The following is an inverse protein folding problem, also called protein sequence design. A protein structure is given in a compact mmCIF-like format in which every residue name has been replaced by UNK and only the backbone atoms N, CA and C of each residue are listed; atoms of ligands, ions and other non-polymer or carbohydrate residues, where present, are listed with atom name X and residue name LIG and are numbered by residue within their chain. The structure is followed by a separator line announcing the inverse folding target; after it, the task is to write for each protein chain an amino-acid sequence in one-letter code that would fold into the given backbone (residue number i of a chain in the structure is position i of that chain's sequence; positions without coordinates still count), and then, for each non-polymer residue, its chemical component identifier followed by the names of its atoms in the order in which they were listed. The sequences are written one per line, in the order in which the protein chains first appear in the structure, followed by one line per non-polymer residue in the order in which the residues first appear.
data_IF_637545225481
#
_entry.id   IF_637545225481
#
_cell.length_a   1.000
_cell.length_b   1.000
_cell.length_c   1.000
_cell.angle_alpha   90.00
_cell.angle_beta   90.00
_cell.angle_gamma   90.00
#
_symmetry.space_group_name_H-M   'P 1'
#
loop_
_entity.id
_entity.type
_entity.pdbx_description
1 polymer ?
#
# COMPACT_ATOMS: atom_id res chain seq x y z
N UNK A 1 -26.54 -1.43 4.18
CA UNK A 1 -25.39 -1.32 3.99
C UNK A 1 -24.69 -0.04 4.35
N UNK A 2 -24.39 0.45 5.73
CA UNK A 2 -22.98 1.36 6.04
C UNK A 2 -21.78 1.68 4.48
N UNK A 3 -22.05 2.61 4.14
CA UNK A 3 -20.95 2.96 2.98
C UNK A 3 -19.87 3.31 3.83
N UNK A 4 -18.81 2.84 3.95
CA UNK A 4 -17.53 2.73 5.17
C UNK A 4 -16.80 4.11 4.56
N UNK A 5 -16.74 5.05 4.86
CA UNK A 5 -16.45 6.63 4.12
C UNK A 5 -14.98 6.53 3.83
N UNK A 6 -13.85 5.90 4.35
CA UNK A 6 -12.84 5.92 5.00
C UNK A 6 -11.63 5.11 4.04
N UNK A 7 -11.23 4.51 3.09
CA UNK A 7 -10.67 3.92 2.46
C UNK A 7 -10.52 4.93 0.93
N UNK A 8 -10.37 5.62 0.75
CA UNK A 8 -9.70 6.75 -0.67
C UNK A 8 -8.64 5.85 -0.80
N UNK A 9 -8.81 4.17 -1.75
CA UNK A 9 -7.66 4.02 -2.25
C UNK A 9 -7.87 4.68 -3.24
N UNK A 10 -6.12 5.51 -3.97
CA UNK A 10 -5.61 6.11 -4.70
C UNK A 10 -4.75 5.01 -5.75
N UNK A 11 -5.14 4.92 -7.15
CA UNK A 11 -4.19 4.20 -7.58
C UNK A 11 -2.99 4.82 -7.95
N UNK A 12 -1.83 3.66 -7.65
CA UNK A 12 -0.41 4.33 -7.82
C UNK A 12 0.04 3.31 -9.08
N UNK A 13 1.26 3.10 -9.45
CA UNK A 13 2.02 2.95 -10.65
C UNK A 13 1.93 1.81 -10.69
N UNK A 14 2.06 0.44 -11.52
CA UNK A 14 2.35 -0.81 -11.26
C UNK A 14 0.64 -1.69 -11.08
N UNK A 15 -0.07 -1.56 -10.89
CA UNK A 15 -1.05 -1.94 -10.21
C UNK A 15 -1.50 -1.80 -8.80
N UNK A 16 -0.76 -0.65 -7.94
CA UNK A 16 -0.74 -0.92 -6.65
C UNK A 16 -1.80 0.46 -6.07
N UNK A 17 -2.40 0.33 -4.88
CA UNK A 17 -3.13 0.95 -4.01
C UNK A 17 -2.59 1.89 -3.39
N UNK A 18 -2.86 3.20 -3.02
CA UNK A 18 -2.54 4.17 -1.87
C UNK A 18 -3.44 3.86 -1.37
N UNK A 19 -3.19 3.77 0.38
CA UNK A 19 -4.49 4.17 1.44
C UNK A 19 -3.81 5.63 2.39
N UNK A 20 -4.84 6.38 2.25
CA UNK A 20 -4.41 7.01 3.65
C UNK A 20 -5.08 6.65 4.99
N UNK A 21 -3.38 6.54 5.95
CA UNK A 21 -3.83 5.71 7.20
C UNK A 21 -3.25 6.82 8.16
N UNK A 22 -4.36 7.15 8.79
CA UNK A 22 -4.07 8.41 9.59
C UNK A 22 -2.69 9.59 8.93
N UNK A 23 -1.64 9.94 9.88
CA UNK A 23 -0.64 11.19 9.04
C UNK A 23 0.25 10.20 8.11
N UNK A 24 0.13 8.89 7.84
CA UNK A 24 0.80 8.41 6.89
C UNK A 24 -0.06 7.59 5.41
N UNK A 25 1.06 6.62 4.75
CA UNK A 25 0.33 5.89 3.44
C UNK A 25 0.90 4.83 3.72
N UNK A 26 -0.46 3.94 2.93
CA UNK A 26 -0.09 2.49 3.05
C UNK A 26 0.02 2.19 1.47
N UNK A 27 1.16 1.53 0.96
CA UNK A 27 0.99 1.07 -0.43
C UNK A 27 0.60 -0.49 -0.26
N UNK A 28 -0.20 -0.92 -0.96
CA UNK A 28 -0.35 -2.49 -1.34
C UNK A 28 -0.30 -2.55 -3.10
N UNK A 29 0.46 -3.86 -3.33
CA UNK A 29 0.57 -4.33 -4.37
C UNK A 29 -1.06 -4.95 -5.34
N UNK A 30 -0.97 -4.88 -6.34
CA UNK A 30 -1.68 -6.06 -7.11
C UNK A 30 -2.25 -7.36 -6.53
N UNK A 31 -1.36 -8.01 -6.16
CA UNK A 31 -0.90 -9.48 -5.69
C UNK A 31 -1.53 -10.07 -4.66
N UNK A 32 -1.47 -8.62 -3.71
CA UNK A 32 -1.87 -8.47 -2.09
C UNK A 32 -3.23 -9.30 -1.58
N UNK A 33 -3.11 -10.12 -1.14
CA UNK A 33 -4.05 -11.13 -0.40
C UNK A 33 -4.73 -10.96 1.32
N UNK A 34 -3.28 -10.51 1.75
CA UNK A 34 -3.22 -9.91 3.59
C UNK A 34 -2.02 -9.53 4.07
N UNK A 35 -2.16 -8.98 5.14
CA UNK A 35 -0.76 -8.80 5.63
C UNK A 35 -0.03 -9.34 6.39
N UNK A 36 -0.64 -10.67 6.92
CA UNK A 36 -0.14 -12.01 7.08
C UNK A 36 0.62 -13.14 5.47
N UNK A 37 0.09 -12.92 4.95
CA UNK A 37 0.75 -13.74 3.91
C UNK A 37 1.11 -12.94 2.47
N UNK A 38 0.85 -11.85 2.53
CA UNK A 38 2.17 -11.02 1.30
C UNK A 38 2.51 -10.17 1.64
N UNK A 39 3.48 -10.14 1.23
CA UNK A 39 5.19 -9.28 0.91
C UNK A 39 4.72 -7.79 0.41
N UNK A 40 3.81 -8.05 0.23
CA UNK A 40 2.72 -6.83 -1.14
C UNK A 40 2.21 -5.71 -0.60
N UNK A 41 3.05 -5.00 0.92
CA UNK A 41 2.48 -4.07 1.45
C UNK A 41 3.57 -3.57 2.28
N UNK A 42 3.62 -2.27 1.82
CA UNK A 42 4.51 -0.99 2.90
C UNK A 42 4.05 0.30 2.93
N UNK A 43 4.01 0.88 4.31
CA UNK A 43 4.03 1.63 4.84
C UNK A 43 5.13 3.18 4.88
N UNK A 44 4.79 4.11 4.86
CA UNK A 44 4.95 6.03 5.11
C UNK A 44 4.81 6.71 5.84
N UNK A 45 5.57 7.61 6.37
CA UNK A 45 4.83 8.83 6.91
C UNK A 45 4.89 9.72 5.55
N UNK A 46 4.89 9.44 4.49
CA UNK A 46 4.47 10.16 3.34
C UNK A 46 4.89 9.05 2.13
N UNK A 47 3.64 9.33 1.06
CA UNK A 47 3.46 8.62 -0.01
C UNK A 47 4.81 8.25 -0.76
N UNK A 48 5.82 9.55 -1.09
CA UNK A 48 6.83 9.54 -1.60
C UNK A 48 7.89 7.39 -1.06
N UNK A 49 7.73 7.79 0.62
CA UNK A 49 8.15 7.06 1.40
C UNK A 49 7.54 5.95 1.52
N UNK A 50 6.59 5.54 1.31
CA UNK A 50 5.92 4.85 1.40
C UNK A 50 5.91 3.56 0.22
N UNK A 51 6.15 4.49 -1.17
CA UNK A 51 6.58 3.96 -2.21
C UNK A 51 8.09 3.50 -2.76
N UNK A 52 8.65 4.03 -1.58
CA UNK A 52 10.03 3.82 -1.90
C UNK A 52 10.33 2.33 -0.78
N UNK A 53 9.77 2.43 0.43
CA UNK A 53 9.93 1.32 0.92
C UNK A 53 9.28 -0.18 0.35
N UNK A 54 7.70 -0.01 -0.20
CA UNK A 54 7.06 -0.69 -1.51
C UNK A 54 8.24 -1.22 -2.31
N UNK A 55 9.07 -0.44 -3.44
CA UNK A 55 9.86 -0.69 -3.99
C UNK A 55 10.97 -1.31 -3.57
N UNK A 56 11.54 -1.31 -2.31
CA UNK A 56 12.46 -2.27 -1.75
C UNK A 56 12.16 -3.59 -1.22
N UNK A 57 10.92 -3.42 -0.90
CA UNK A 57 10.37 -4.77 -0.57
C UNK A 57 9.85 -6.00 -1.99
N UNK A 58 9.16 -5.19 -2.51
CA UNK A 58 9.07 -5.96 -4.29
C UNK A 58 10.27 -6.53 -4.34
N UNK A 59 11.38 -5.85 -4.44
CA UNK A 59 12.75 -6.10 -5.00
C UNK A 59 13.41 -7.57 -4.09
N UNK A 60 12.63 -7.71 -2.58
CA UNK A 60 13.62 -8.91 -1.81
C UNK A 60 13.18 -9.86 -1.62
N UNK A 61 11.89 -9.90 -2.47
CA UNK A 61 10.44 -10.87 -3.14
C UNK A 61 11.62 -11.70 -4.27
N UNK A 62 12.43 -11.77 -4.56
CA UNK A 62 12.64 -13.02 -5.89
C UNK A 62 14.37 -12.76 -6.07
#
# INVERSE_FOLDING_TARGET
MKNDPDVQAERGPGGTLVFADGDGYCIVGPEFVSVEESDCYAYGETREQAFANYATRARSAN
#
